data_IF_947055034038
#
_entry.id   IF_947055034038
#
_cell.length_a   1.000
_cell.length_b   1.000
_cell.length_c   1.000
_cell.angle_alpha   90.00
_cell.angle_beta   90.00
_cell.angle_gamma   90.00
#
_symmetry.space_group_name_H-M   'P 1'
#
loop_
_entity.id
_entity.type
_entity.pdbx_description
1 polymer ?
#
# COMPACT_ATOMS: atom_id res chain seq x y z
N UNK A 1 -5.65 -4.66 -1.19
CA UNK A 1 -4.62 -4.72 -1.29
C UNK A 1 -3.09 -4.29 -0.73
N UNK A 2 -3.13 -3.24 -0.73
CA UNK A 2 -1.89 -2.05 -0.25
C UNK A 2 -1.79 -2.76 1.56
N UNK A 3 -2.38 -3.53 2.62
CA UNK A 3 -2.89 -3.87 3.67
C UNK A 3 -1.81 -5.80 3.49
N UNK A 4 -1.72 -6.04 2.31
CA UNK A 4 -1.40 -7.66 2.04
C UNK A 4 -0.12 -7.35 1.60
N UNK A 5 0.36 -6.29 1.12
CA UNK A 5 1.54 -5.65 0.78
C UNK A 5 2.69 -5.25 2.04
N UNK A 6 1.82 -4.75 2.65
CA UNK A 6 2.11 -4.13 3.92
C UNK A 6 2.52 -5.76 4.93
N UNK A 7 1.73 -6.65 5.05
CA UNK A 7 2.03 -8.28 5.55
C UNK A 7 3.13 -8.52 5.13
N UNK A 8 3.08 -8.62 3.62
CA UNK A 8 4.43 -9.10 3.16
C UNK A 8 5.54 -8.25 3.48
N UNK A 9 5.66 -7.25 3.32
CA UNK A 9 7.26 -6.48 4.10
C UNK A 9 7.36 -6.39 4.87
N UNK A 10 6.27 -7.31 6.30
CA UNK A 10 6.83 -7.59 7.38
C UNK A 10 7.42 -9.37 7.34
N UNK A 11 6.85 -10.42 6.55
CA UNK A 11 6.58 -11.42 6.93
C UNK A 11 7.93 -12.21 5.74
N UNK A 12 7.77 -11.83 4.83
CA UNK A 12 8.46 -12.19 3.87
C UNK A 12 10.47 -11.85 4.07
N UNK A 13 10.85 -11.03 4.89
CA UNK A 13 12.17 -10.29 4.68
C UNK A 13 12.75 -11.92 5.99
N UNK A 14 14.15 -12.30 5.38
CA UNK A 14 14.88 -13.45 6.05
C UNK A 14 14.46 -14.63 5.06
N UNK A 15 13.28 -15.43 4.57
CA UNK A 15 12.75 -16.32 3.90
C UNK A 15 13.69 -16.46 2.64
N UNK A 16 13.67 -17.36 2.51
CA UNK A 16 14.12 -18.22 1.07
C UNK A 16 13.09 -18.12 -0.55
N UNK A 17 13.35 -17.85 -1.12
CA UNK A 17 12.03 -17.89 -2.19
C UNK A 17 11.19 -19.12 -2.08
N UNK A 18 11.44 -20.18 -1.83
CA UNK A 18 10.82 -21.40 -1.96
C UNK A 18 9.84 -21.11 -0.51
N UNK A 19 10.06 -20.60 1.04
CA UNK A 19 9.69 -20.24 1.98
C UNK A 19 8.43 -18.99 1.25
N UNK A 20 8.97 -18.18 1.00
CA UNK A 20 8.24 -17.19 0.63
C UNK A 20 7.14 -17.50 -0.15
N UNK A 21 7.24 -18.01 -1.38
CA UNK A 21 5.81 -18.70 -2.55
C UNK A 21 5.01 -19.64 -1.78
N UNK A 22 5.94 -20.37 -0.38
CA UNK A 22 4.78 -21.30 0.24
C UNK A 22 3.84 -20.09 1.47
N UNK A 23 4.37 -18.81 1.43
CA UNK A 23 3.82 -18.32 2.80
C UNK A 23 2.59 -17.79 2.36
N UNK A 24 1.45 -17.88 2.95
CA UNK A 24 0.08 -17.56 3.23
C UNK A 24 0.09 -15.64 3.41
N UNK A 25 -0.51 -15.15 2.36
CA UNK A 25 -1.15 -13.47 2.40
C UNK A 25 -2.35 -13.59 2.86
N UNK A 26 -2.94 -12.26 3.27
CA UNK A 26 -4.18 -12.05 4.05
C UNK A 26 -4.76 -12.38 2.55
N UNK A 27 -4.71 -12.08 1.54
CA UNK A 27 -5.77 -12.29 0.31
C UNK A 27 -5.28 -13.59 -0.39
N UNK A 28 -5.61 -14.89 0.20
CA UNK A 28 -5.20 -16.25 -0.09
C UNK A 28 -5.83 -16.52 -1.66
N UNK A 29 -6.85 -15.97 -2.28
CA UNK A 29 -8.01 -15.62 -3.38
C UNK A 29 -6.96 -15.36 -4.56
N UNK A 30 -6.53 -14.24 -4.31
CA UNK A 30 -5.17 -13.43 -4.85
C UNK A 30 -3.71 -14.36 -4.82
N UNK A 31 -3.74 -14.91 -3.54
CA UNK A 31 -1.70 -15.59 -3.78
C UNK A 31 -1.87 -16.65 -4.53
N UNK A 32 -3.01 -17.25 -4.58
CA UNK A 32 -3.30 -18.69 -5.54
C UNK A 32 -3.62 -17.77 -7.17
N UNK A 33 -4.30 -16.64 -7.65
CA UNK A 33 -4.71 -16.14 -8.85
C UNK A 33 -2.95 -15.73 -9.17
N UNK A 34 -2.50 -14.94 -8.48
CA UNK A 34 -1.25 -14.14 -8.91
C UNK A 34 0.21 -15.01 -9.20
N UNK A 35 -0.11 -16.52 -8.27
CA UNK A 35 0.95 -17.35 -8.75
C UNK A 35 0.56 -18.16 -9.64
N UNK A 36 -1.10 -18.41 -10.27
CA UNK A 36 -1.28 -18.80 -11.20
C UNK A 36 -1.24 -18.02 -12.84
N UNK A 37 -0.86 -16.43 -12.36
CA UNK A 37 -0.49 -15.13 -13.23
C UNK A 37 0.61 -15.27 -13.40
N UNK A 38 1.66 -15.53 -12.19
CA UNK A 38 2.76 -14.95 -12.61
C UNK A 38 3.79 -16.07 -12.98
N UNK A 39 3.40 -17.28 -12.98
CA UNK A 39 3.39 -18.51 -13.97
C UNK A 39 3.12 -18.59 -15.27
N UNK A 40 1.93 -17.88 -15.45
CA UNK A 40 1.88 -17.12 -17.08
C UNK A 40 2.60 -16.28 -17.93
N UNK A 41 3.15 -15.46 -17.28
CA UNK A 41 3.90 -14.48 -17.09
C UNK A 41 5.13 -14.47 -17.68
N UNK A 42 5.84 -15.55 -16.82
CA UNK A 42 7.27 -16.43 -16.53
C UNK A 42 7.22 -16.90 -18.05
N UNK A 43 6.04 -17.55 -18.31
CA UNK A 43 6.10 -18.73 -19.47
C UNK A 43 5.69 -17.73 -20.72
N UNK A 44 5.57 -15.86 -20.63
CA UNK A 44 5.98 -15.34 -21.74
C UNK A 44 4.30 -14.85 -21.94
N UNK A 45 3.11 -15.11 -21.41
CA UNK A 45 1.71 -14.74 -21.46
C UNK A 45 1.49 -13.03 -21.07
N UNK A 46 1.03 -11.79 -21.93
CA UNK A 46 0.75 -10.79 -21.49
C UNK A 46 -1.09 -10.80 -20.81
N UNK A 47 -1.43 -9.93 -20.12
CA UNK A 47 -2.54 -9.95 -19.20
C UNK A 47 -4.02 -9.29 -20.35
N UNK A 48 -3.49 -8.58 -21.69
CA UNK A 48 -4.04 -9.05 -22.64
C UNK A 48 -4.82 -10.16 -23.17
N UNK A 49 -3.80 -11.40 -23.11
CA UNK A 49 -4.73 -12.60 -23.46
C UNK A 49 -5.58 -13.04 -22.56
N UNK A 50 -6.50 -12.44 -21.58
CA UNK A 50 -7.97 -12.74 -20.83
C UNK A 50 -8.77 -12.08 -21.12
N UNK A 51 -8.77 -10.86 -22.18
CA UNK A 51 -9.93 -9.76 -22.57
C UNK A 51 -10.52 -10.17 -23.76
N UNK A 52 -11.23 -10.92 -24.18
CA UNK A 52 -11.83 -11.39 -25.60
C UNK A 52 -11.48 -10.18 -26.54
N UNK A 53 -12.23 -9.04 -25.75
CA UNK A 53 -12.66 -7.56 -26.69
C UNK A 53 -11.66 -6.59 -26.18
N UNK A 54 -10.80 -7.04 -25.37
CA UNK A 54 -10.29 -6.03 -24.87
C UNK A 54 -10.85 -5.05 -23.92
N UNK A 55 -9.99 -4.30 -23.09
CA UNK A 55 -10.30 -3.38 -21.84
C UNK A 55 -11.86 -2.75 -22.44
N UNK A 56 -12.87 -1.95 -21.89
CA UNK A 56 -13.80 -1.13 -22.56
C UNK A 56 -13.20 0.11 -22.53
N UNK A 57 -13.79 1.27 -22.91
CA UNK A 57 -13.29 2.21 -22.71
C UNK A 57 -14.11 3.41 -21.76
N UNK A 58 -13.13 3.80 -20.57
CA UNK A 58 -12.99 4.18 -19.61
C UNK A 58 -12.75 3.07 -18.37
N UNK A 59 -12.54 1.69 -18.65
CA UNK A 59 -11.67 0.77 -17.96
C UNK A 59 -10.68 1.19 -16.88
N UNK A 60 -10.08 2.24 -17.60
CA UNK A 60 -8.91 2.93 -16.79
C UNK A 60 -9.17 3.61 -15.71
N UNK A 61 -10.12 4.48 -15.48
CA UNK A 61 -10.56 5.22 -14.33
C UNK A 61 -11.49 4.45 -13.15
N UNK A 62 -11.51 3.07 -13.28
CA UNK A 62 -11.81 1.93 -12.18
C UNK A 62 -10.70 1.75 -11.62
N UNK A 63 -9.18 2.14 -12.16
CA UNK A 63 -7.96 2.16 -11.55
C UNK A 63 -7.90 3.15 -10.57
N UNK A 64 -8.68 4.33 -10.78
CA UNK A 64 -8.18 5.57 -10.17
C UNK A 64 -9.22 5.34 -9.15
N UNK A 65 -9.09 5.10 -7.73
CA UNK A 65 -9.95 5.05 -6.58
C UNK A 65 -11.28 6.16 -6.47
N UNK A 66 -11.94 6.29 -5.32
CA UNK A 66 -12.45 7.63 -5.20
C UNK A 66 -12.15 8.99 -5.57
N UNK A 67 -10.51 9.12 -5.41
CA UNK A 67 -10.13 10.79 -5.72
C UNK A 67 -9.87 10.60 -6.85
N UNK A 68 -10.19 10.19 -8.02
CA UNK A 68 -9.92 10.19 -9.42
C UNK A 68 -8.32 10.20 -9.79
N UNK A 69 -7.17 9.69 -8.75
CA UNK A 69 -5.57 9.26 -8.51
C UNK A 69 -5.62 7.84 -8.31
N UNK A 70 -4.39 8.14 -9.13
CA UNK A 70 -4.06 6.48 -9.19
C UNK A 70 -3.79 5.94 -7.57
N UNK A 71 -3.83 4.85 -6.99
CA UNK A 71 -3.56 4.35 -5.98
C UNK A 71 -2.17 3.66 -5.84
N UNK A 72 -1.37 4.00 -4.93
CA UNK A 72 -0.01 3.70 -5.44
C UNK A 72 0.08 3.22 -3.87
N UNK A 73 0.96 2.00 -3.72
CA UNK A 73 1.82 1.03 -2.26
C UNK A 73 3.21 1.32 -2.45
N UNK A 74 3.57 1.90 -1.29
CA UNK A 74 4.94 1.22 -1.45
C UNK A 74 5.46 1.09 -0.06
N UNK A 75 6.45 -0.22 0.12
CA UNK A 75 6.61 -0.56 1.01
C UNK A 75 7.64 -1.35 1.24
N UNK A 76 8.50 -1.14 2.12
CA UNK A 76 10.17 -2.12 2.17
C UNK A 76 9.93 -2.70 3.61
N UNK A 77 10.61 -4.01 3.28
CA UNK A 77 10.71 -4.69 4.38
C UNK A 77 12.45 -5.10 4.87
N UNK A 78 13.16 -5.29 5.35
CA UNK A 78 14.52 -5.79 6.09
C UNK A 78 14.52 -6.02 7.37
N UNK A 79 15.46 -7.08 7.50
CA UNK A 79 15.81 -7.33 8.55
C UNK A 79 15.95 -6.50 9.64
N UNK A 80 17.22 -5.43 9.37
CA UNK A 80 18.08 -4.82 10.09
C UNK A 80 17.12 -3.24 10.50
N UNK A 81 15.98 -3.06 9.80
CA UNK A 81 14.97 -1.89 9.88
C UNK A 81 13.61 -2.61 10.31
N UNK A 82 13.08 -3.56 9.68
CA UNK A 82 12.00 -3.99 10.01
C UNK A 82 11.18 -3.41 8.64
N UNK A 83 9.87 -3.36 8.94
CA UNK A 83 8.99 -2.91 7.70
C UNK A 83 8.66 -1.34 7.94
N UNK A 84 9.05 -1.10 6.75
CA UNK A 84 8.54 0.55 6.52
C UNK A 84 7.19 1.19 5.45
N UNK A 85 6.34 1.46 5.86
CA UNK A 85 4.94 1.90 4.79
C UNK A 85 5.40 3.07 4.22
N UNK A 86 5.51 3.51 3.35
CA UNK A 86 6.21 4.65 2.71
C UNK A 86 4.86 5.49 1.62
N UNK A 87 3.96 4.23 1.23
CA UNK A 87 2.79 4.90 0.75
C UNK A 87 1.78 4.13 0.78
N UNK A 88 0.49 4.04 1.39
CA UNK A 88 -0.29 3.19 1.29
C UNK A 88 -1.51 3.76 0.77
N UNK A 89 -2.76 3.33 0.38
CA UNK A 89 -4.02 3.53 -0.39
C UNK A 89 -4.37 4.64 0.18
N UNK A 90 -4.62 4.81 1.44
CA UNK A 90 -4.79 5.82 2.36
C UNK A 90 -4.28 7.16 1.73
N UNK A 91 -2.63 7.40 1.54
CA UNK A 91 -1.98 8.18 0.94
C UNK A 91 -0.39 8.34 1.26
N UNK A 92 0.14 9.18 1.29
CA UNK A 92 1.36 9.54 1.78
C UNK A 92 1.94 9.21 3.26
N UNK A 93 2.43 7.93 3.47
CA UNK A 93 2.74 7.61 5.02
C UNK A 93 3.52 8.69 5.68
N UNK A 94 3.70 9.51 6.63
CA UNK A 94 4.09 10.37 7.09
C UNK A 94 4.78 9.86 8.29
N UNK A 95 4.09 9.02 9.52
CA UNK A 95 4.72 8.17 10.62
C UNK A 95 4.28 6.92 10.84
N UNK A 96 4.68 6.11 10.88
CA UNK A 96 4.52 4.30 11.50
C UNK A 96 4.39 4.61 12.76
N UNK A 97 3.75 4.07 13.85
CA UNK A 97 3.10 3.61 15.28
C UNK A 97 3.46 2.44 15.14
N UNK A 98 4.66 2.15 16.11
CA UNK A 98 4.99 1.19 17.01
C UNK A 98 4.70 0.82 18.10
N UNK A 99 4.21 -0.43 18.65
CA UNK A 99 4.67 -0.54 20.30
C UNK A 99 5.37 -1.14 20.98
N UNK A 100 5.73 -1.93 22.31
CA UNK A 100 6.80 -1.77 22.89
C UNK A 100 8.09 -3.01 22.39
N UNK A 101 7.33 -4.16 21.29
CA UNK A 101 7.97 -4.96 20.36
C UNK A 101 8.49 -4.88 19.18
N UNK A 102 8.74 -3.20 19.08
CA UNK A 102 8.38 -2.74 17.62
C UNK A 102 7.69 -3.06 16.25
N UNK A 103 6.88 -3.51 16.78
CA UNK A 103 5.63 -4.26 15.60
C UNK A 103 4.52 -2.98 15.21
N UNK A 104 4.58 -3.01 14.41
CA UNK A 104 3.95 -1.97 13.81
C UNK A 104 1.99 -1.74 13.86
N UNK A 105 1.79 -1.07 14.82
CA UNK A 105 0.42 -0.94 15.51
C UNK A 105 -0.43 -0.33 14.35
N UNK A 106 -0.26 0.73 13.91
CA UNK A 106 -0.47 1.79 13.05
C UNK A 106 -0.35 3.06 11.99
N UNK A 107 -0.47 3.68 11.53
CA UNK A 107 0.02 4.67 10.84
C UNK A 107 -1.00 6.40 10.66
N UNK A 108 0.26 7.33 10.50
CA UNK A 108 -0.20 8.64 9.84
C UNK A 108 -0.27 8.68 8.66
N UNK A 109 -0.64 9.46 7.76
CA UNK A 109 -0.82 10.11 6.28
C UNK A 109 -1.61 11.33 5.98
N UNK A 110 -1.43 11.57 4.57
CA UNK A 110 -1.71 12.56 3.89
C UNK A 110 -2.50 11.77 2.45
N UNK A 111 -3.89 12.26 2.59
CA UNK A 111 -4.75 12.29 1.25
C UNK A 111 -4.44 12.71 0.40
N UNK A 112 -3.29 12.62 -0.56
CA UNK A 112 -3.16 13.60 -1.61
C UNK A 112 -4.01 13.98 -2.68
N UNK A 113 -4.82 12.91 -2.82
CA UNK A 113 -6.27 13.16 -3.78
C UNK A 113 -7.35 13.80 -3.13
N UNK A 114 -7.85 13.88 -2.03
CA UNK A 114 -8.34 14.96 -0.55
C UNK A 114 -7.73 16.18 -0.91
N UNK A 115 -6.50 16.23 -0.57
CA UNK A 115 -5.74 17.65 -0.46
C UNK A 115 -6.25 18.28 -1.82
N UNK A 116 -5.85 17.64 -2.83
CA UNK A 116 -5.96 18.57 -4.43
C UNK A 116 -7.38 18.68 -4.43
N UNK A 117 -8.59 17.90 -3.47
CA UNK A 117 -9.71 18.45 -4.05
C UNK A 117 -10.25 19.45 -2.98
N UNK A 118 -9.97 19.99 -1.88
CA UNK A 118 -9.66 20.67 -0.97
C UNK A 118 -8.98 22.42 -1.79
N UNK A 119 -8.20 22.12 -2.08
CA UNK A 119 -7.57 23.24 -3.14
C UNK A 119 -8.06 23.85 -4.30
N UNK A 120 -8.76 22.99 -5.16
CA UNK A 120 -9.56 22.90 -6.25
C UNK A 120 -11.02 24.13 -5.60
N UNK A 121 -11.42 23.08 -4.55
CA UNK A 121 -12.30 23.84 -4.05
C UNK A 121 -12.21 25.25 -3.31
N UNK A 122 -11.00 25.85 -2.87
CA UNK A 122 -10.61 27.31 -2.94
C UNK A 122 -9.72 27.16 -1.20
N UNK A 123 -9.37 26.46 -1.15
CA UNK A 123 -8.67 26.28 0.31
C UNK A 123 -7.47 26.23 -0.02
N UNK A 124 -6.84 27.30 0.67
CA UNK A 124 -5.47 27.12 1.52
C UNK A 124 -4.78 26.31 1.02
N UNK A 125 -3.14 25.76 1.11
CA UNK A 125 -2.59 24.49 0.44
C UNK A 125 -2.15 24.01 2.11
N UNK A 126 -1.96 24.83 3.22
CA UNK A 126 -1.98 24.30 5.09
C UNK A 126 -3.67 23.91 5.01
N UNK A 127 -4.51 24.87 4.75
CA UNK A 127 -5.76 23.96 5.18
C UNK A 127 -5.92 22.86 4.67
N UNK A 128 -6.27 22.56 3.39
CA UNK A 128 -6.22 21.51 2.69
C UNK A 128 -5.27 20.57 3.26
N UNK A 129 -3.98 20.33 3.75
CA UNK A 129 -3.31 19.35 4.01
C UNK A 129 -3.68 19.02 5.21
N UNK A 130 -4.13 20.17 6.22
CA UNK A 130 -4.62 19.24 7.51
C UNK A 130 -5.65 18.77 7.26
N UNK A 131 -6.54 19.06 7.09
CA UNK A 131 -8.39 18.27 6.05
C UNK A 131 -8.03 17.11 5.55
N UNK A 132 -6.84 16.66 5.24
CA UNK A 132 -6.22 15.53 4.25
C UNK A 132 -5.36 14.84 4.76
N UNK A 133 -5.08 14.87 6.62
CA UNK A 133 -4.23 14.19 7.22
C UNK A 133 -5.20 13.17 8.14
N UNK A 134 -4.76 11.88 8.38
CA UNK A 134 -5.42 10.99 9.03
C UNK A 134 -4.52 10.27 9.78
N UNK A 135 -5.25 8.97 10.05
CA UNK A 135 -4.40 7.89 10.75
C UNK A 135 -5.13 6.58 10.96
N UNK A 136 -4.66 5.39 10.49
CA UNK A 136 -5.15 4.26 11.00
C UNK A 136 -4.21 3.04 11.95
N UNK A 137 -5.07 2.45 12.42
CA UNK A 137 -4.65 1.37 13.56
C UNK A 137 -4.62 1.93 15.13
N UNK A 138 -3.69 1.40 15.53
CA UNK A 138 -3.84 1.88 17.00
C UNK A 138 -2.65 3.23 17.40
N UNK A 139 -2.77 4.21 16.58
CA UNK A 139 -1.97 5.16 16.56
C UNK A 139 -2.07 5.72 17.79
N UNK A 140 -2.57 6.01 18.84
CA UNK A 140 -2.63 6.63 19.96
C UNK A 140 -2.68 5.40 21.11
N UNK A 141 -2.07 4.06 21.12
CA UNK A 141 -1.08 3.67 21.78
C UNK A 141 0.16 3.15 21.39
N UNK A 142 0.66 3.93 20.36
CA UNK A 142 1.98 3.70 20.07
C UNK A 142 3.39 4.55 21.01
N UNK A 143 4.15 3.43 21.04
CA UNK A 143 5.31 3.92 22.15
C UNK A 143 6.34 5.00 21.42
N UNK A 144 5.59 4.83 20.04
CA UNK A 144 6.67 5.38 19.18
C UNK A 144 6.48 5.90 17.90
N UNK A 145 6.63 6.88 17.69
CA UNK A 145 6.32 7.13 15.94
C UNK A 145 7.64 7.12 15.45
N UNK A 146 7.85 6.43 14.10
CA UNK A 146 8.61 6.84 13.51
C UNK A 146 8.62 7.49 11.93
N UNK A 147 9.46 7.97 11.48
CA UNK A 147 9.46 8.84 9.68
C UNK A 147 9.99 7.56 8.90
N UNK A 148 9.21 6.96 7.97
CA UNK A 148 9.52 5.67 7.31
C UNK A 148 10.55 5.73 6.66
N UNK A 149 10.88 6.85 6.00
CA UNK A 149 12.23 7.54 5.41
C UNK A 149 13.40 7.35 5.97
N UNK A 150 13.34 8.41 7.17
CA UNK A 150 14.19 8.84 7.82
C UNK A 150 15.11 7.90 8.95
N UNK A 151 14.34 6.82 9.45
CA UNK A 151 14.65 6.43 10.52
C UNK A 151 14.60 4.68 10.85
#
# INVERSE_FOLDING_TARGET
>A
MTHSAAMAAEILPGKTILEALNTDLVCDAINVAMRELFLQIVYGRTQTAFSEDGLPIGAGLEDLGKGLRSQIGTMYGTLKKGPRYLEMTDGYVTDLALDEDDEVIGYKFVNFGKMMNFIKAGDDPKTAYEKACGQYGRVDDAVKLIDPRNK
#
